data_IF_071587331593
#
_entry.id   IF_071587331593
#
_cell.length_a   1.000
_cell.length_b   1.000
_cell.length_c   1.000
_cell.angle_alpha   90.00
_cell.angle_beta   90.00
_cell.angle_gamma   90.00
#
_symmetry.space_group_name_H-M   'P 1'
#
loop_
_entity.id
_entity.type
_entity.pdbx_description
1 polymer ?
#
# COMPACT_ATOMS: atom_id res chain seq x y z
N UNK A 1 12.03 -0.51 -23.89
CA UNK A 1 12.51 -0.30 -22.95
C UNK A 1 12.16 1.29 -22.63
N UNK A 2 11.40 1.51 -21.79
CA UNK A 2 10.71 3.06 -21.44
C UNK A 2 12.21 3.50 -20.99
N UNK A 3 12.51 4.86 -20.40
CA UNK A 3 13.84 5.39 -20.14
C UNK A 3 13.49 5.75 -18.77
N UNK A 4 12.71 5.33 -18.36
CA UNK A 4 12.24 4.91 -16.93
C UNK A 4 12.65 4.00 -16.33
N UNK A 5 12.61 2.45 -16.93
CA UNK A 5 12.86 1.62 -16.74
C UNK A 5 14.48 1.43 -16.93
N UNK A 6 14.94 1.94 -17.52
CA UNK A 6 17.11 2.22 -18.02
C UNK A 6 17.17 2.82 -16.39
N UNK A 7 17.13 3.61 -16.20
CA UNK A 7 16.72 4.55 -14.99
C UNK A 7 16.91 3.98 -13.60
N UNK A 8 15.52 3.15 -13.67
CA UNK A 8 15.84 1.97 -12.42
C UNK A 8 16.41 1.05 -12.65
N UNK A 9 17.22 0.51 -13.81
CA UNK A 9 18.18 -0.21 -13.78
C UNK A 9 19.80 -0.18 -13.44
N UNK A 10 19.79 1.52 -14.14
CA UNK A 10 21.33 1.84 -13.73
C UNK A 10 21.23 2.09 -12.19
N UNK A 11 19.90 2.86 -11.59
CA UNK A 11 19.96 3.11 -10.14
C UNK A 11 20.06 1.28 -9.34
N UNK A 12 19.65 0.82 -10.13
CA UNK A 12 19.88 -0.63 -9.68
C UNK A 12 21.28 -0.85 -9.27
N UNK A 13 21.99 -0.74 -10.46
CA UNK A 13 23.83 -1.72 -10.52
C UNK A 13 24.52 -0.37 -9.61
N UNK A 14 24.00 0.71 -9.69
CA UNK A 14 24.51 1.64 -8.57
C UNK A 14 24.70 1.50 -6.94
N UNK A 15 23.33 0.70 -6.52
CA UNK A 15 22.87 0.02 -5.11
C UNK A 15 23.60 -1.38 -4.81
N UNK A 16 23.68 -2.04 -6.15
CA UNK A 16 24.30 -3.19 -6.30
C UNK A 16 25.86 -3.30 -6.18
N UNK A 17 26.25 -2.00 -6.29
CA UNK A 17 27.66 -1.78 -6.15
C UNK A 17 28.10 -1.43 -4.69
N UNK A 18 27.18 -0.81 -3.88
CA UNK A 18 27.02 -0.20 -2.27
C UNK A 18 27.49 1.31 -2.80
N UNK A 19 27.28 1.93 -3.97
CA UNK A 19 26.90 2.83 -3.95
C UNK A 19 26.05 3.85 -3.22
N UNK A 20 25.35 3.76 -2.18
CA UNK A 20 24.45 4.53 -1.71
C UNK A 20 23.88 5.61 -1.48
N UNK A 21 25.25 6.24 -1.26
CA UNK A 21 25.62 7.76 -1.21
C UNK A 21 24.99 8.66 -2.07
N UNK A 22 25.46 8.00 -3.88
CA UNK A 22 24.56 8.35 -5.13
C UNK A 22 23.14 7.70 -5.43
N UNK A 23 22.64 7.25 -5.04
CA UNK A 23 21.18 6.33 -4.64
C UNK A 23 20.39 7.25 -3.83
N UNK A 24 20.76 7.79 -2.66
CA UNK A 24 20.01 8.56 -1.81
C UNK A 24 19.82 9.77 -1.96
N UNK A 25 20.70 10.35 -2.75
CA UNK A 25 19.97 12.01 -3.27
C UNK A 25 18.97 11.98 -4.85
N UNK A 26 19.70 11.02 -5.46
CA UNK A 26 18.63 10.73 -6.22
C UNK A 26 17.34 10.41 -6.45
N UNK A 27 17.22 9.53 -5.23
CA UNK A 27 16.00 9.32 -4.97
C UNK A 27 14.93 10.59 -3.90
N UNK A 28 15.81 11.36 -3.74
CA UNK A 28 15.28 12.92 -3.24
C UNK A 28 14.78 13.62 -4.16
N UNK A 29 15.72 13.77 -5.01
CA UNK A 29 15.47 14.56 -6.27
C UNK A 29 14.29 13.98 -7.69
N UNK A 30 14.10 13.14 -7.30
CA UNK A 30 12.79 12.59 -8.15
C UNK A 30 12.18 11.33 -7.22
N UNK A 31 11.25 11.66 -6.50
CA UNK A 31 10.53 10.54 -6.06
C UNK A 31 9.56 9.43 -6.40
N UNK A 32 9.74 10.00 -7.82
CA UNK A 32 8.85 8.59 -8.52
C UNK A 32 9.74 7.72 -8.81
N UNK A 33 11.37 7.66 -9.09
CA UNK A 33 11.99 6.45 -9.35
C UNK A 33 12.24 6.12 -8.00
N UNK A 34 12.20 6.63 -6.77
CA UNK A 34 12.07 6.35 -5.57
C UNK A 34 11.17 5.07 -5.20
N UNK A 35 9.98 5.42 -5.62
CA UNK A 35 8.82 5.08 -5.31
C UNK A 35 8.65 3.57 -6.19
N UNK A 36 9.26 4.10 -7.45
CA UNK A 36 9.37 2.87 -8.61
C UNK A 36 10.51 1.78 -8.23
N UNK A 37 11.85 2.20 -7.63
CA UNK A 37 12.67 1.40 -6.58
C UNK A 37 12.33 0.47 -5.83
N UNK A 38 11.29 1.06 -4.93
CA UNK A 38 10.84 0.23 -3.91
C UNK A 38 10.67 -1.11 -4.10
N UNK A 39 10.07 -1.05 -5.52
CA UNK A 39 8.91 -2.16 -5.52
C UNK A 39 9.72 -3.10 -6.20
N UNK A 40 10.44 -2.36 -7.07
CA UNK A 40 11.75 -3.15 -8.37
C UNK A 40 12.10 -4.76 -7.77
N UNK A 41 12.49 -5.47 -8.57
CA UNK A 41 12.85 -6.78 -8.17
C UNK A 41 14.07 -7.44 -9.61
N UNK A 42 15.02 -7.66 -9.75
CA UNK A 42 15.44 -8.07 -10.27
C UNK A 42 14.86 -9.43 -10.53
N UNK A 43 14.94 -9.94 -12.15
CA UNK A 43 14.17 -10.92 -12.73
C UNK A 43 15.33 -12.09 -12.25
N UNK A 44 16.76 -11.80 -12.86
CA UNK A 44 17.16 -12.95 -12.94
C UNK A 44 17.64 -13.37 -11.39
N UNK A 45 17.57 -12.72 -10.26
CA UNK A 45 18.15 -12.68 -9.20
C UNK A 45 17.06 -13.41 -8.18
N UNK A 46 15.87 -12.53 -8.35
CA UNK A 46 14.48 -11.70 -7.62
C UNK A 46 15.12 -10.91 -6.31
N UNK A 47 16.85 -10.33 -6.26
CA UNK A 47 17.16 -9.33 -5.06
C UNK A 47 16.08 -7.94 -5.88
N UNK A 48 15.49 -7.43 -4.82
CA UNK A 48 15.43 -6.01 -4.35
C UNK A 48 16.59 -5.61 -4.35
N UNK A 49 15.80 -3.67 -4.01
CA UNK A 49 16.61 -2.97 -3.46
C UNK A 49 16.81 -3.00 -2.00
N UNK A 50 15.93 -3.34 -1.27
CA UNK A 50 15.71 -3.66 0.22
C UNK A 50 17.07 -5.03 0.52
N UNK A 51 17.11 -6.13 -0.18
CA UNK A 51 18.30 -7.41 -0.45
C UNK A 51 19.45 -6.56 -0.58
N UNK A 52 19.77 -5.62 -1.51
CA UNK A 52 20.82 -4.87 -1.83
C UNK A 52 21.28 -3.93 -0.78
N UNK A 53 20.37 -2.86 0.20
CA UNK A 53 20.52 -2.13 1.20
C UNK A 53 21.28 -3.14 2.39
N UNK A 54 20.46 -4.12 2.63
CA UNK A 54 20.25 -5.41 3.50
C UNK A 54 21.42 -5.54 3.47
N UNK A 55 22.17 -6.23 2.48
CA UNK A 55 23.55 -6.82 2.06
C UNK A 55 24.61 -6.22 2.53
N UNK A 56 24.61 -4.50 2.32
CA UNK A 56 25.97 -3.88 2.66
C UNK A 56 25.36 -3.32 4.06
N UNK A 57 24.66 -3.80 4.55
CA UNK A 57 24.02 -2.88 6.20
C UNK A 57 23.71 -1.29 6.06
N UNK A 58 22.83 -0.85 4.83
CA UNK A 58 22.49 0.39 5.00
C UNK A 58 21.44 0.59 5.42
N UNK A 59 21.71 0.57 6.84
CA UNK A 59 19.94 0.89 7.65
C UNK A 59 19.68 2.35 7.23
N UNK A 60 19.89 3.67 6.51
CA UNK A 60 19.57 4.59 6.27
C UNK A 60 18.56 4.25 4.87
N UNK A 61 19.24 3.81 4.01
CA UNK A 61 18.42 3.16 2.89
C UNK A 61 17.31 2.07 2.92
N UNK A 62 17.60 1.38 4.13
CA UNK A 62 16.33 0.06 4.16
C UNK A 62 15.36 0.94 4.96
N UNK A 63 15.64 2.11 5.77
CA UNK A 63 14.25 2.65 6.47
C UNK A 63 13.88 3.70 5.14
N UNK A 64 14.18 4.25 4.21
CA UNK A 64 13.49 5.02 3.41
C UNK A 64 12.86 4.18 2.30
N UNK A 65 13.18 2.87 1.83
CA UNK A 65 12.69 1.73 1.00
C UNK A 65 11.54 1.45 1.83
N UNK A 66 11.83 0.91 3.60
CA UNK A 66 10.47 0.09 3.70
C UNK A 66 9.51 1.99 3.85
N UNK A 67 9.81 3.08 3.85
CA UNK A 67 8.61 4.13 3.85
C UNK A 67 7.94 4.36 3.00
N UNK A 68 9.10 4.27 1.79
CA UNK A 68 8.35 4.25 0.28
C UNK A 68 7.32 3.07 0.27
N UNK A 69 7.45 2.04 0.78
CA UNK A 69 6.06 1.07 0.50
C UNK A 69 6.69 -0.02 -0.11
N UNK A 70 8.48 -0.20 0.30
CA UNK A 70 9.21 -1.77 -0.57
C UNK A 70 8.49 -3.20 0.43
N UNK A 71 8.32 -4.10 0.05
CA UNK A 71 8.01 -5.27 0.78
C UNK A 71 9.12 -5.86 1.13
N UNK A 72 9.12 -5.99 2.94
CA UNK A 72 9.92 -6.59 3.54
C UNK A 72 10.49 -8.27 3.43
N UNK A 73 8.98 -8.30 3.05
CA UNK A 73 8.79 -10.25 3.07
C UNK A 73 9.09 -10.94 1.65
N UNK A 74 9.48 -9.70 0.85
CA UNK A 74 9.93 -10.52 -0.75
C UNK A 74 11.35 -11.51 -0.89
N UNK A 75 11.18 -12.48 -1.21
CA UNK A 75 12.11 -13.56 -1.00
C UNK A 75 12.53 -13.55 -2.78
N UNK A 76 13.94 -13.92 -2.66
CA UNK A 76 14.68 -13.71 -3.53
C UNK A 76 14.35 -15.51 -4.15
N UNK A 77 14.89 -15.77 -5.16
CA UNK A 77 15.15 -16.65 -5.77
C UNK A 77 15.85 -17.91 -5.16
N UNK A 78 16.61 -17.27 -4.04
CA UNK A 78 17.46 -18.57 -3.18
C UNK A 78 16.32 -18.64 -1.86
N UNK A 79 15.07 -17.83 -1.57
CA UNK A 79 14.06 -18.19 -0.87
C UNK A 79 14.44 -17.12 0.20
N UNK A 80 15.61 -16.48 0.25
CA UNK A 80 15.91 -15.52 1.37
C UNK A 80 14.93 -14.43 0.95
N UNK A 81 14.70 -13.61 2.60
CA UNK A 81 14.25 -12.32 2.71
C UNK A 81 15.52 -11.32 2.90
N UNK A 82 15.08 -10.23 2.84
CA UNK A 82 16.39 -9.02 3.21
C UNK A 82 16.71 -9.68 4.50
N UNK A 83 15.99 -9.55 5.42
CA UNK A 83 16.18 -9.63 7.14
C UNK A 83 17.34 -11.14 6.97
N UNK A 84 16.83 -11.96 6.23
CA UNK A 84 17.89 -13.32 6.30
C UNK A 84 19.14 -12.93 5.22
N UNK A 85 19.07 -12.38 4.74
CA UNK A 85 20.30 -11.63 4.23
C UNK A 85 21.02 -10.53 4.95
N UNK A 86 20.45 -9.59 5.16
CA UNK A 86 21.22 -8.79 6.52
C UNK A 86 21.86 -9.97 7.74
N UNK A 87 21.29 -10.78 8.63
CA UNK A 87 21.81 -11.14 9.11
C UNK A 87 23.12 -12.52 8.90
N UNK A 88 22.81 -13.03 7.22
CA UNK A 88 24.02 -13.97 6.73
C UNK A 88 25.59 -12.67 6.60
N UNK A 89 25.13 -11.49 6.61
CA UNK A 89 26.42 -10.37 6.68
C UNK A 89 26.87 -10.33 7.73
N UNK A 90 26.12 -10.53 8.89
CA UNK A 90 26.49 -10.05 10.26
C UNK A 90 25.71 -8.73 10.51
N UNK A 91 24.65 -8.43 9.92
CA UNK A 91 23.89 -6.86 9.71
C UNK A 91 22.80 -7.50 11.29
N UNK A 92 22.78 -7.65 12.11
CA UNK A 92 21.69 -8.91 13.12
C UNK A 92 21.11 -7.34 13.46
N UNK A 93 21.44 -6.54 13.86
CA UNK A 93 20.43 -5.29 14.20
C UNK A 93 19.54 -4.68 12.86
N UNK A 94 20.28 -5.07 11.69
CA UNK A 94 19.07 -4.80 10.62
C UNK A 94 17.97 -5.45 10.16
N UNK A 95 18.38 -6.68 10.53
CA UNK A 95 17.90 -8.00 10.69
C UNK A 95 16.59 -7.71 11.37
N UNK A 96 16.92 -7.47 12.78
CA UNK A 96 15.99 -7.11 13.39
C UNK A 96 14.79 -6.00 13.12
N UNK A 97 15.65 -5.01 12.84
CA UNK A 97 14.81 -3.92 12.12
C UNK A 97 13.68 -4.30 11.13
N UNK A 98 13.93 -5.17 10.50
CA UNK A 98 13.39 -5.52 8.66
C UNK A 98 12.20 -6.39 9.65
N UNK A 99 12.86 -7.25 10.87
CA UNK A 99 11.81 -8.18 10.91
C UNK A 99 10.76 -7.56 11.38
N UNK A 100 10.98 -6.12 12.38
CA UNK A 100 9.69 -5.84 13.28
C UNK A 100 9.05 -5.31 12.27
N UNK A 101 9.17 -4.23 11.02
CA UNK A 101 8.65 -3.56 10.33
C UNK A 101 7.93 -4.62 9.29
N UNK A 102 8.30 -5.88 9.52
CA UNK A 102 7.18 -6.67 8.85
C UNK A 102 6.07 -7.02 9.66
N UNK A 103 6.47 -7.51 10.88
CA UNK A 103 5.58 -7.18 11.91
C UNK A 103 4.55 -5.93 12.37
N UNK A 104 4.82 -4.81 11.66
CA UNK A 104 4.38 -3.41 11.86
C UNK A 104 3.21 -3.06 10.83
N UNK A 105 3.79 -3.89 9.27
CA UNK A 105 2.99 -4.07 8.42
C UNK A 105 1.94 -5.12 8.47
N UNK A 106 2.42 -6.43 9.46
CA UNK A 106 0.82 -7.19 9.30
C UNK A 106 -0.13 -6.73 10.34
N UNK A 107 0.22 -6.14 11.31
CA UNK A 107 -0.26 -5.62 12.16
C UNK A 107 -1.77 -4.64 11.70
N UNK A 108 -1.30 -4.29 10.95
CA UNK A 108 -2.36 -2.59 10.17
C UNK A 108 -3.40 -3.62 9.48
N UNK A 109 -3.47 -4.75 9.18
CA UNK A 109 -4.01 -5.39 8.56
C UNK A 109 -4.80 -6.72 9.44
N UNK A 110 -5.39 -5.87 10.43
CA UNK A 110 -6.01 -6.79 11.52
C UNK A 110 -7.23 -6.88 11.06
N UNK A 111 -7.87 -8.08 10.48
CA UNK A 111 -8.76 -8.70 10.22
C UNK A 111 -10.14 -8.04 11.09
N UNK A 112 -11.12 -7.97 9.99
CA UNK A 112 -12.22 -7.32 10.92
C UNK A 112 -12.80 -8.42 11.76
N UNK A 113 -12.65 -9.32 11.81
CA UNK A 113 -12.95 -10.93 12.59
C UNK A 113 -12.26 -10.50 14.10
N UNK A 114 -11.43 -9.65 14.31
CA UNK A 114 -10.13 -9.92 15.37
C UNK A 114 -11.47 -9.25 16.26
N UNK A 115 -12.33 -9.64 18.10
CA UNK A 115 -12.98 -9.58 18.83
C UNK A 115 -12.43 -8.22 19.21
N UNK A 116 -11.05 -7.75 19.61
CA UNK A 116 -10.42 -7.31 20.28
C UNK A 116 -10.41 -5.92 20.06
N UNK A 117 -10.75 -5.67 18.02
CA UNK A 117 -10.86 -4.26 17.57
C UNK A 117 -12.09 -4.10 17.20
N UNK A 118 -12.67 -5.06 17.53
CA UNK A 118 -14.61 -4.89 17.00
C UNK A 118 -15.24 -4.21 17.69
N UNK A 119 -15.26 -4.29 19.28
CA UNK A 119 -16.09 -3.08 20.28
C UNK A 119 -15.20 -1.51 20.36
N UNK A 120 -13.83 -1.39 20.05
CA UNK A 120 -13.82 -0.01 19.77
C UNK A 120 -14.04 0.64 18.44
N UNK A 121 -13.99 0.18 17.35
CA UNK A 121 -14.27 0.84 16.56
C UNK A 121 -15.70 0.78 16.27
N UNK A 122 -16.84 0.15 16.37
CA UNK A 122 -17.88 0.05 16.52
C UNK A 122 -18.42 1.21 17.51
N UNK A 123 -17.92 1.32 18.71
CA UNK A 123 -18.37 2.65 19.48
C UNK A 123 -18.59 3.61 19.01
N UNK A 124 -17.31 4.15 18.20
CA UNK A 124 -17.15 5.69 17.82
C UNK A 124 -18.17 5.37 16.33
N UNK A 125 -18.47 4.47 15.47
CA UNK A 125 -18.67 5.02 14.35
C UNK A 125 -20.20 4.97 14.57
N UNK A 126 -20.40 3.92 15.76
CA UNK A 126 -22.15 3.72 15.65
C UNK A 126 -22.22 4.82 15.87
N UNK A 127 -22.02 5.54 17.21
CA UNK A 127 -22.67 6.72 17.81
C UNK A 127 -22.86 7.52 16.73
N UNK A 128 -22.09 7.74 15.71
CA UNK A 128 -22.53 8.97 14.64
C UNK A 128 -23.73 8.09 13.72
N UNK A 129 -23.44 7.04 13.07
CA UNK A 129 -24.42 6.36 12.24
C UNK A 129 -25.76 7.16 13.20
N UNK A 130 -25.79 6.42 14.49
CA UNK A 130 -26.95 6.03 15.08
C UNK A 130 -27.42 7.74 15.34
N UNK A 131 -26.88 8.38 15.49
CA UNK A 131 -27.52 10.18 15.32
C UNK A 131 -27.83 10.82 14.22
N UNK A 132 -27.42 10.29 13.30
CA UNK A 132 -27.97 10.06 11.77
C UNK A 132 -29.08 9.66 11.54
N UNK A 133 -29.27 8.17 11.86
CA UNK A 133 -30.49 7.33 11.48
C UNK A 133 -31.55 8.11 12.72
N UNK A 134 -31.34 8.51 13.90
CA UNK A 134 -32.33 9.11 14.78
C UNK A 134 -33.09 10.59 13.75
N UNK A 135 -32.52 11.09 12.95
CA UNK A 135 -32.46 12.58 12.85
C UNK A 135 -33.58 12.46 11.50
N UNK A 136 -33.04 10.91 10.70
CA UNK A 136 -33.83 11.22 9.84
C UNK A 136 -34.76 9.95 10.18
N UNK A 137 -35.41 9.49 11.01
CA UNK A 137 -36.09 8.55 11.25
C UNK A 137 -37.27 9.43 12.53
N UNK A 138 -36.69 10.71 13.05
CA UNK A 138 -37.77 11.65 13.47
C UNK A 138 -38.14 12.51 12.39
N UNK A 139 -37.66 12.92 11.20
CA UNK A 139 -38.31 13.30 10.27
C UNK A 139 -39.35 12.88 9.58
N UNK A 140 -39.28 11.06 9.66
CA UNK A 140 -40.32 10.55 8.67
C UNK A 140 -41.22 9.93 9.24
N UNK A 141 -41.08 10.15 10.74
CA UNK A 141 -42.11 9.46 11.61
C UNK A 141 -43.44 10.47 11.32
N UNK A 142 -43.09 11.69 10.85
CA UNK A 142 -44.65 12.76 10.78
C UNK A 142 -45.05 12.65 9.74
N UNK A 143 -45.67 11.94 9.14
CA UNK A 143 -46.24 11.95 8.39
C UNK A 143 -46.03 11.55 7.24
N UNK A 144 -46.35 11.31 6.16
CA UNK A 144 -46.79 10.91 4.85
C UNK A 144 -45.52 10.74 4.41
N UNK A 145 -44.25 10.26 5.09
CA UNK A 145 -43.59 10.09 4.26
C UNK A 145 -43.62 9.27 3.00
N UNK A 146 -44.54 9.07 2.36
CA UNK A 146 -44.98 8.76 1.29
C UNK A 146 -43.44 8.97 0.35
N UNK A 147 -42.64 7.86 0.37
CA UNK A 147 -42.05 7.91 -0.82
C UNK A 147 -42.83 7.72 -2.18
N UNK A 148 -42.63 8.28 -2.50
CA UNK A 148 -43.01 8.72 -4.00
C UNK A 148 -42.42 7.64 -4.85
N UNK A 149 -43.36 6.71 -5.12
CA UNK A 149 -43.07 5.91 -5.65
C UNK A 149 -43.00 5.84 -7.23
N UNK A 150 -42.99 6.89 -7.21
CA UNK A 150 -43.33 7.01 -8.75
C UNK A 150 -41.74 6.96 -9.36
N UNK A 151 -41.63 6.85 -9.15
CA UNK A 151 -40.56 6.89 -9.84
C UNK A 151 -40.32 6.92 -11.53
N UNK A 152 -40.06 6.02 -11.33
CA UNK A 152 -39.40 5.69 -12.10
C UNK A 152 -39.71 5.38 -13.07
N UNK A 153 -40.88 5.55 -13.12
CA UNK A 153 -40.89 4.53 -14.33
C UNK A 153 -41.24 5.84 -15.21
N UNK A 154 -40.67 6.49 -15.72
CA UNK A 154 -40.68 7.10 -16.52
C UNK A 154 -40.18 7.18 -17.90
N UNK A 155 -39.11 6.81 -17.62
CA UNK A 155 -38.05 6.85 -18.27
C UNK A 155 -38.24 6.01 -19.74
N UNK A 156 -39.05 5.48 -19.54
CA UNK A 156 -39.14 4.77 -20.61
C UNK A 156 -39.48 5.37 -21.29
N UNK A 157 -40.32 5.30 -21.36
CA UNK A 157 -40.85 5.43 -22.41
C UNK A 157 -41.07 6.37 -23.23
N UNK A 158 -40.45 7.04 -23.41
CA UNK A 158 -40.41 7.52 -24.23
C UNK A 158 -39.89 7.46 -25.53
N UNK A 159 -38.97 7.04 -25.72
CA UNK A 159 -38.66 6.87 -25.96
C UNK A 159 -39.01 6.48 -27.66
N UNK A 160 -38.77 7.43 -28.23
CA UNK A 160 -39.27 7.07 -29.39
C UNK A 160 -39.18 7.14 -30.26
N UNK A 161 -39.70 7.04 -30.80
CA UNK A 161 -40.29 6.64 -31.34
C UNK A 161 -40.75 7.11 -32.70
N UNK A 162 -40.23 6.53 -33.52
CA UNK A 162 -40.37 7.14 -34.21
C UNK A 162 -39.07 7.65 -35.42
N UNK A 163 -39.16 7.93 -35.32
CA UNK A 163 -38.22 8.69 -35.69
C UNK A 163 -38.20 8.24 -37.20
N UNK A 164 -38.56 7.50 -37.67
CA UNK A 164 -38.58 6.75 -39.10
C UNK A 164 -39.07 7.26 -39.85
N UNK A 165 -38.58 8.05 -40.11
CA UNK A 165 -39.53 7.90 -41.33
C UNK A 165 -38.25 8.14 -42.65
#
# INVERSE_FOLDING_TARGET
MSELQNLIEETYEKAKKGRWDQVLPEWKDIPLIAFRCSRYQKESSGWTFLHQAAYFGHEIACRELIRLGASVNRLSREGKTAADVAEEKGHTALADLLRRSFYDEESLWVSPSDPDLGPKRDAFKISTIDALRTRFASRCSNTDCRVPTTGPTNYDTKIIPGTLS
#
